data_IF_336853391355
#
_entry.id   IF_336853391355
#
_cell.length_a   1.000
_cell.length_b   1.000
_cell.length_c   1.000
_cell.angle_alpha   90.00
_cell.angle_beta   90.00
_cell.angle_gamma   90.00
#
_symmetry.space_group_name_H-M   'P 1'
#
loop_
_entity.id
_entity.type
_entity.pdbx_description
1 polymer ?
#
# COMPACT_ATOMS: atom_id res chain seq x y z
N UNK A 1 -21.25 2.19 9.94
CA UNK A 1 -19.78 0.94 9.18
C UNK A 1 -18.34 1.35 9.94
N UNK A 2 -18.66 2.15 11.06
CA UNK A 2 -17.69 2.50 12.05
C UNK A 2 -16.55 1.96 12.82
N UNK A 3 -16.31 1.02 12.42
CA UNK A 3 -15.62 0.09 13.05
C UNK A 3 -14.75 -0.39 12.08
N UNK A 4 -14.77 -0.10 10.99
CA UNK A 4 -13.59 -0.15 9.66
C UNK A 4 -12.79 0.46 9.83
N UNK A 5 -12.88 1.97 10.10
CA UNK A 5 -11.78 2.81 10.84
C UNK A 5 -10.77 2.82 11.81
N UNK A 6 -10.99 1.59 12.67
CA UNK A 6 -9.84 1.09 13.67
C UNK A 6 -8.52 0.82 13.02
N UNK A 7 -8.95 0.60 11.45
CA UNK A 7 -7.80 -0.18 10.82
C UNK A 7 -6.70 0.99 10.24
N UNK A 8 -7.33 2.53 10.70
CA UNK A 8 -6.63 3.39 10.44
C UNK A 8 -5.00 3.36 11.15
N UNK A 9 -5.18 3.19 12.53
CA UNK A 9 -4.02 3.09 13.29
C UNK A 9 -3.31 1.66 13.08
N UNK A 10 -3.82 0.73 12.58
CA UNK A 10 -3.18 -0.96 11.93
C UNK A 10 -2.53 -0.12 10.44
N UNK A 11 -2.83 0.65 9.61
CA UNK A 11 -1.77 1.30 8.63
C UNK A 11 -0.96 1.65 9.27
N UNK A 12 -0.72 2.52 10.34
CA UNK A 12 0.37 3.16 10.64
C UNK A 12 1.29 1.90 11.14
N UNK A 13 0.69 1.00 12.16
CA UNK A 13 1.94 0.03 12.41
C UNK A 13 2.57 -0.67 11.05
N UNK A 14 1.69 -1.27 10.51
CA UNK A 14 2.04 -2.15 9.05
C UNK A 14 3.06 -1.32 8.40
N UNK A 15 2.54 -0.19 8.07
CA UNK A 15 3.65 1.26 7.64
C UNK A 15 4.92 1.18 8.07
N UNK A 16 5.15 1.92 9.62
CA UNK A 16 6.16 1.96 10.13
C UNK A 16 6.98 0.48 10.27
N UNK A 17 6.67 -0.63 10.30
CA UNK A 17 7.20 -1.74 10.15
C UNK A 17 7.22 -2.75 9.27
N UNK A 18 6.49 -2.57 8.31
CA UNK A 18 6.68 -3.35 7.16
C UNK A 18 7.04 -2.62 5.85
N UNK A 19 6.50 -1.65 5.24
CA UNK A 19 6.97 -0.66 3.98
C UNK A 19 8.30 0.19 4.06
N UNK A 20 9.23 0.13 4.99
CA UNK A 20 9.88 0.96 5.21
C UNK A 20 11.28 0.25 5.58
N UNK A 21 12.34 -0.17 5.59
CA UNK A 21 13.49 -0.70 5.34
C UNK A 21 14.00 -1.28 7.04
N UNK A 22 12.85 -1.92 7.58
CA UNK A 22 13.26 -2.98 8.60
C UNK A 22 12.04 -3.99 9.48
N UNK A 23 12.87 -4.99 9.18
CA UNK A 23 12.31 -5.96 10.12
C UNK A 23 11.60 -7.15 9.47
N UNK A 24 10.19 -6.81 9.10
CA UNK A 24 8.85 -7.99 9.21
C UNK A 24 8.30 -7.87 7.53
N UNK A 25 9.06 -8.31 6.52
CA UNK A 25 8.53 -8.67 5.39
C UNK A 25 6.34 -9.19 5.36
N UNK A 26 6.15 -9.93 6.37
CA UNK A 26 4.70 -10.45 6.30
C UNK A 26 3.95 -9.21 6.31
N UNK A 27 4.10 -8.18 6.92
CA UNK A 27 3.02 -6.76 7.24
C UNK A 27 3.16 -6.19 5.83
N UNK A 28 4.45 -6.16 5.00
CA UNK A 28 3.98 -5.89 3.42
C UNK A 28 3.19 -6.28 2.49
N UNK A 29 2.94 -7.75 2.59
CA UNK A 29 1.90 -8.34 2.06
C UNK A 29 0.57 -8.64 2.66
N UNK A 30 0.26 -7.95 4.02
CA UNK A 30 -1.01 -7.97 4.70
C UNK A 30 -1.21 -6.62 4.29
N UNK A 31 -0.22 -5.38 4.42
CA UNK A 31 -0.55 -4.19 3.94
C UNK A 31 -1.55 -3.90 2.84
N UNK A 32 -0.66 -4.33 1.48
CA UNK A 32 -1.25 -4.18 0.11
C UNK A 32 -2.86 -4.41 0.37
N UNK A 33 -3.42 -5.80 0.66
CA UNK A 33 -4.92 -6.16 0.89
C UNK A 33 -5.06 -5.88 1.63
N UNK A 34 -4.67 -5.16 3.05
CA UNK A 34 -5.73 -4.39 3.64
C UNK A 34 -6.51 -3.12 2.96
N UNK A 35 -4.91 -2.41 2.63
CA UNK A 35 -5.51 -1.21 2.24
C UNK A 35 -6.03 -1.11 0.68
N UNK A 36 -5.91 -1.84 0.20
CA UNK A 36 -6.54 -2.13 -1.33
C UNK A 36 -8.40 -2.51 -0.65
N UNK A 37 -8.40 -3.56 0.28
CA UNK A 37 -10.12 -3.64 0.67
C UNK A 37 -10.74 -2.72 1.34
N UNK A 38 -10.14 -1.94 2.16
CA UNK A 38 -10.83 -0.34 2.69
C UNK A 38 -10.86 0.43 2.01
N UNK A 39 -9.90 0.75 1.02
CA UNK A 39 -9.73 1.93 -0.35
C UNK A 39 -11.01 1.58 -0.74
N UNK A 40 -11.43 0.13 -1.15
CA UNK A 40 -12.62 -0.27 -2.15
C UNK A 40 -14.23 -0.09 -1.29
N UNK A 41 -13.89 -0.06 -0.11
CA UNK A 41 -15.40 -0.14 1.25
C UNK A 41 -15.59 1.01 1.81
N UNK A 42 -14.75 2.25 2.29
CA UNK A 42 -14.97 3.41 2.54
C UNK A 42 -15.23 4.73 1.48
N UNK A 43 -15.68 5.56 1.80
CA UNK A 43 -15.79 6.91 1.47
C UNK A 43 -14.16 7.45 0.65
N UNK A 44 -14.17 7.93 -0.28
CA UNK A 44 -12.79 8.93 -1.09
C UNK A 44 -12.00 9.69 0.12
N UNK A 45 -13.19 10.11 0.96
CA UNK A 45 -12.38 11.53 2.08
C UNK A 45 -12.01 10.69 3.09
N UNK A 46 -12.25 9.23 3.07
CA UNK A 46 -11.42 8.63 4.29
C UNK A 46 -9.55 7.89 3.70
N UNK A 47 -9.48 8.22 2.54
CA UNK A 47 -8.08 8.15 1.74
C UNK A 47 -7.03 9.06 2.61
N UNK A 48 -7.74 10.43 2.97
CA UNK A 48 -6.89 11.34 3.99
C UNK A 48 -5.92 11.27 4.95
N UNK A 49 -7.48 10.17 5.84
CA UNK A 49 -6.29 9.95 6.83
C UNK A 49 -5.38 8.47 7.07
N UNK A 50 -5.90 7.73 5.78
CA UNK A 50 -4.70 6.80 5.40
C UNK A 50 -3.68 7.14 4.92
N UNK A 51 -3.81 8.24 3.92
CA UNK A 51 -2.45 8.64 3.48
C UNK A 51 -1.20 9.70 4.49
N UNK A 52 -2.11 10.20 5.91
CA UNK A 52 -1.24 10.52 6.50
C UNK A 52 -1.07 9.76 7.56
N UNK A 53 -1.72 8.63 7.92
CA UNK A 53 -1.26 7.38 8.96
C UNK A 53 0.40 6.42 8.06
N UNK A 54 -0.22 6.29 6.88
CA UNK A 54 1.25 5.74 6.13
C UNK A 54 2.56 6.72 5.74
N UNK A 55 2.00 8.04 5.11
CA UNK A 55 2.91 8.80 5.64
C UNK A 55 3.74 8.91 6.69
N UNK A 56 3.09 8.85 7.52
CA UNK A 56 3.74 9.07 9.16
C UNK A 56 4.30 7.65 9.45
N UNK A 57 4.19 6.49 9.46
CA UNK A 57 4.44 5.21 9.21
C UNK A 57 5.92 5.06 8.36
N UNK A 58 5.93 5.83 7.08
CA UNK A 58 6.92 5.87 6.16
C UNK A 58 7.57 6.43 6.41
N UNK A 59 7.86 7.95 7.19
CA UNK A 59 8.43 8.38 7.49
C UNK A 59 9.80 8.55 8.64
N UNK A 60 8.73 7.60 9.82
CA UNK A 60 9.37 6.78 10.97
C UNK A 60 10.31 6.06 10.55
N UNK A 61 9.53 5.00 10.12
CA UNK A 61 11.07 3.89 8.71
C UNK A 61 12.14 4.75 8.42
N UNK A 62 11.81 5.09 7.65
CA UNK A 62 12.94 6.53 6.75
C UNK A 62 13.89 6.82 7.91
N UNK A 63 13.39 7.39 9.06
CA UNK A 63 13.96 8.41 10.29
C UNK A 63 14.94 6.77 10.44
N UNK A 64 14.19 6.22 11.23
CA UNK A 64 15.19 5.16 11.67
C UNK A 64 16.13 4.21 11.00
N UNK A 65 16.32 4.07 9.58
CA UNK A 65 16.89 3.52 8.56
C UNK A 65 17.65 4.74 8.08
N UNK A 66 17.72 6.24 8.27
CA UNK A 66 18.80 6.88 7.79
C UNK A 66 19.64 7.58 9.33
N UNK A 67 19.51 6.75 10.66
CA UNK A 67 20.00 7.30 11.63
C UNK A 67 20.59 5.73 12.42
N UNK A 68 20.61 4.74 11.55
CA UNK A 68 21.70 3.70 12.36
C UNK A 68 22.65 3.80 12.58
N UNK A 69 23.36 4.61 12.84
CA UNK A 69 25.11 4.60 13.05
C UNK A 69 24.98 6.31 14.08
N UNK A 70 24.33 7.03 13.80
CA UNK A 70 24.02 8.53 14.11
C UNK A 70 23.21 8.55 15.70
N UNK A 71 23.66 9.25 16.71
CA UNK A 71 23.01 9.06 17.90
C UNK A 71 22.50 10.83 17.75
N UNK A 72 22.81 11.41 16.96
CA UNK A 72 22.53 12.48 16.75
C UNK A 72 21.05 13.15 15.87
N UNK A 73 19.59 13.22 16.41
CA UNK A 73 18.76 13.56 15.78
C UNK A 73 18.62 14.49 15.41
N UNK A 74 19.61 14.80 14.38
CA UNK A 74 19.02 16.32 13.72
C UNK A 74 17.95 16.73 12.91
N UNK A 75 17.17 17.69 13.02
CA UNK A 75 15.97 18.42 12.12
C UNK A 75 16.09 18.03 10.91
N UNK A 76 17.08 18.18 10.19
CA UNK A 76 17.26 17.92 8.56
C UNK A 76 16.86 16.36 8.38
N UNK A 77 17.37 15.23 9.03
CA UNK A 77 17.14 14.07 8.80
C UNK A 77 15.70 13.91 9.04
N UNK A 78 14.85 14.35 10.08
CA UNK A 78 13.70 14.53 10.29
C UNK A 78 12.73 14.83 9.29
N UNK A 79 13.58 16.11 8.63
CA UNK A 79 12.69 16.70 7.55
C UNK A 79 12.73 16.01 6.12
N UNK A 80 14.01 15.56 5.64
CA UNK A 80 14.33 14.46 4.77
C UNK A 80 13.11 13.02 4.73
N UNK A 81 13.29 12.61 5.83
CA UNK A 81 12.28 11.58 5.85
C UNK A 81 11.00 11.58 6.19
N UNK A 82 10.28 12.87 6.45
CA UNK A 82 9.27 13.27 6.04
C UNK A 82 8.93 13.66 5.17
N UNK A 83 9.61 14.64 4.07
CA UNK A 83 9.22 15.01 2.66
C UNK A 83 9.59 13.28 1.76
N UNK A 84 10.47 12.43 2.11
CA UNK A 84 10.07 10.88 1.66
C UNK A 84 8.83 10.45 2.12
N UNK A 85 8.31 10.54 3.33
CA UNK A 85 7.22 9.83 3.71
C UNK A 85 5.62 10.13 3.03
N UNK A 86 5.63 11.53 2.97
CA UNK A 86 4.41 12.56 2.27
C UNK A 86 4.97 11.97 0.48
N UNK A 87 5.73 12.13 -0.05
CA UNK A 87 6.27 12.64 -1.65
C UNK A 87 6.00 10.98 -1.91
N UNK A 88 5.79 10.12 -1.17
CA UNK A 88 5.79 8.68 -1.92
C UNK A 88 4.44 8.42 -1.88
N UNK A 89 3.83 8.26 -0.22
CA UNK A 89 1.94 8.37 -0.76
C UNK A 89 1.69 9.12 -0.87
N UNK A 90 1.59 9.97 -1.67
CA UNK A 90 1.07 10.48 -3.37
C UNK A 90 1.08 9.93 -4.28
N UNK A 91 2.22 8.81 -4.60
CA UNK A 91 1.75 7.93 -5.72
C UNK A 91 1.21 6.65 -5.19
N UNK A 92 0.66 5.93 -4.18
CA UNK A 92 0.22 5.30 -3.67
C UNK A 92 -1.01 6.06 -3.78
N UNK A 93 -1.76 7.22 -3.04
CA UNK A 93 -3.59 8.00 -3.20
C UNK A 93 -3.37 7.65 -4.69
N UNK A 94 -3.02 8.17 -5.79
CA UNK A 94 -3.35 8.20 -6.90
C UNK A 94 -3.32 6.78 -7.46
N UNK A 95 -2.87 6.11 -7.31
CA UNK A 95 -2.93 4.28 -7.55
C UNK A 95 -4.29 3.78 -7.19
N UNK A 96 -4.95 3.95 -5.98
CA UNK A 96 -5.88 3.73 -5.13
C UNK A 96 -7.17 4.40 -5.44
N UNK A 97 -6.93 5.31 -6.26
CA UNK A 97 -8.10 7.07 -6.86
C UNK A 97 -8.57 5.88 -8.24
N UNK A 98 -7.08 5.41 -8.65
CA UNK A 98 -7.62 5.10 -10.27
C UNK A 98 -7.78 3.33 -10.01
N UNK A 99 -7.66 2.69 -9.25
CA UNK A 99 -8.07 1.06 -8.68
C UNK A 99 -9.58 1.79 -8.19
N UNK A 100 -10.62 2.56 -7.42
CA UNK A 100 -11.45 2.65 -7.23
C UNK A 100 -12.42 3.33 -8.82
N UNK A 101 -11.94 4.04 -9.43
CA UNK A 101 -12.28 4.38 -11.03
C UNK A 101 -12.41 3.49 -11.36
N UNK A 102 -11.52 2.41 -11.63
CA UNK A 102 -12.07 1.26 -12.40
C UNK A 102 -12.62 0.05 -11.40
N UNK A 103 -12.94 -0.02 -10.53
CA UNK A 103 -14.10 -0.99 -9.68
C UNK A 103 -15.50 -0.44 -9.94
N UNK A 104 -15.62 0.99 -10.64
CA UNK A 104 -17.09 1.47 -11.02
C UNK A 104 -16.98 1.27 -12.01
N UNK A 105 -16.19 1.32 -13.12
CA UNK A 105 -16.64 1.21 -14.61
C UNK A 105 -16.53 -0.10 -15.34
N UNK A 106 -15.40 -0.94 -14.80
CA UNK A 106 -15.23 -2.03 -15.06
C UNK A 106 -16.15 -3.38 -14.25
N UNK A 107 -16.58 -4.04 -14.98
CA UNK A 107 -17.24 -5.21 -14.91
C UNK A 107 -16.54 -6.55 -14.96
N UNK A 108 -15.61 -7.35 -14.22
CA UNK A 108 -15.31 -8.46 -14.27
C UNK A 108 -14.10 -8.76 -13.94
N UNK A 109 -13.01 -9.21 -14.54
CA UNK A 109 -11.84 -9.70 -14.18
C UNK A 109 -10.87 -8.71 -14.48
N UNK A 110 -10.91 -7.67 -15.43
CA UNK A 110 -9.79 -6.68 -16.20
C UNK A 110 -9.47 -5.34 -14.46
N UNK A 111 -11.31 -5.35 -13.68
CA UNK A 111 -10.91 -4.82 -12.56
C UNK A 111 -9.26 -4.79 -11.44
N UNK A 112 -8.72 -6.41 -11.76
CA UNK A 112 -7.82 -6.88 -10.95
C UNK A 112 -6.60 -6.21 -11.52
N UNK A 113 -6.49 -5.88 -12.64
CA UNK A 113 -5.33 -6.02 -13.47
C UNK A 113 -4.82 -4.03 -13.15
N UNK A 114 -5.72 -3.43 -12.99
CA UNK A 114 -5.66 -1.99 -13.07
C UNK A 114 -4.73 -1.16 -11.95
N UNK A 115 -5.19 -1.76 -10.75
CA UNK A 115 -4.16 -1.30 -9.73
C UNK A 115 -2.75 -2.00 -10.18
N UNK A 116 -2.40 -3.05 -10.44
CA UNK A 116 -0.94 -3.34 -9.96
C UNK A 116 -0.41 -2.44 -11.75
N UNK A 117 -1.30 -2.11 -12.66
CA UNK A 117 -0.16 -1.51 -14.08
C UNK A 117 -0.48 -0.35 -13.70
N UNK A 118 -1.34 0.49 -12.86
CA UNK A 118 -1.67 1.94 -12.45
C UNK A 118 0.01 1.85 -10.97
N UNK A 119 0.18 1.38 -10.28
CA UNK A 119 0.91 1.45 -9.53
C UNK A 119 2.39 0.96 -10.37
N UNK A 120 2.46 0.14 -10.72
CA UNK A 120 3.91 -0.32 -11.16
C UNK A 120 4.58 1.12 -12.33
N UNK A 121 3.22 1.35 -13.48
CA UNK A 121 3.88 2.48 -14.29
C UNK A 121 4.02 3.80 -12.81
N UNK A 122 3.19 4.23 -12.37
CA UNK A 122 3.57 5.46 -11.58
C UNK A 122 5.02 5.31 -10.78
N UNK A 123 5.49 4.04 -10.23
CA UNK A 123 6.78 4.08 -10.09
C UNK A 123 7.64 4.09 -11.24
N UNK A 124 7.48 3.46 -12.19
CA UNK A 124 8.08 3.50 -13.50
C UNK A 124 8.64 4.41 -13.54
N UNK A 125 7.92 5.61 -14.21
CA UNK A 125 7.75 7.16 -14.17
C UNK A 125 8.28 7.81 -13.38
N UNK A 126 8.70 7.58 -12.04
CA UNK A 126 9.23 8.58 -10.53
C UNK A 126 10.67 7.81 -10.82
N UNK A 127 11.10 6.57 -10.84
CA UNK A 127 12.04 5.89 -11.33
C UNK A 127 13.21 6.73 -12.36
N UNK A 128 12.27 6.76 -13.17
CA UNK A 128 12.89 8.05 -14.74
C UNK A 128 12.92 9.19 -14.16
N UNK A 129 12.08 9.70 -13.47
CA UNK A 129 12.01 11.69 -13.44
C UNK A 129 12.43 12.04 -11.88
N UNK A 130 12.74 11.23 -11.32
CA UNK A 130 13.05 11.58 -9.47
C UNK A 130 14.72 12.01 -9.82
N UNK A 131 15.05 12.89 -8.94
CA UNK A 131 16.54 13.33 -9.01
C UNK A 131 17.03 11.89 -7.85
N UNK A 132 16.39 11.52 -7.47
CA UNK A 132 16.60 10.58 -5.90
C UNK A 132 16.46 9.08 -6.37
N UNK A 133 16.30 9.08 -7.61
CA UNK A 133 16.57 7.88 -8.15
C UNK A 133 16.08 6.49 -7.63
N UNK A 134 16.53 5.27 -7.58
CA UNK A 134 15.72 4.23 -6.92
C UNK A 134 16.10 3.73 -5.33
N UNK A 135 16.48 5.07 -4.80
CA UNK A 135 16.48 5.14 -3.57
C UNK A 135 15.49 5.14 -2.55
N UNK A 136 14.04 5.22 -2.95
CA UNK A 136 12.45 5.34 -2.59
C UNK A 136 11.91 4.18 -2.88
N UNK A 137 12.33 3.73 -3.67
CA UNK A 137 11.35 2.64 -4.41
C UNK A 137 10.77 2.03 -3.20
N UNK A 138 9.39 1.15 -3.35
CA UNK A 138 9.37 0.11 -2.31
C UNK A 138 9.96 -0.94 -2.50
N UNK A 139 10.44 -1.23 -4.28
CA UNK A 139 11.49 -2.57 -4.50
C UNK A 139 12.73 -2.11 -3.48
N UNK A 140 13.33 -1.41 -2.77
CA UNK A 140 14.41 -1.01 -2.47
C UNK A 140 14.29 -2.10 -0.55
N UNK A 141 13.28 -2.32 -0.29
CA UNK A 141 12.89 -2.92 0.70
C UNK A 141 12.52 -4.41 0.44
N UNK A 142 12.00 -4.42 -1.06
CA UNK A 142 11.52 -5.78 -1.25
C UNK A 142 13.26 -6.52 -1.84
N UNK A 143 14.33 -5.43 -2.33
CA UNK A 143 15.65 -6.19 -2.54
C UNK A 143 16.42 -6.70 -1.30
N UNK A 144 16.47 -5.93 -0.17
CA UNK A 144 16.92 -6.20 1.61
C UNK A 144 16.60 -7.67 1.86
N UNK A 145 15.21 -7.50 1.57
CA UNK A 145 14.25 -8.87 1.73
C UNK A 145 14.34 -9.97 1.55
N UNK A 146 14.67 -10.32 0.08
CA UNK A 146 14.95 -11.49 -0.68
C UNK A 146 16.73 -11.62 -1.62
N UNK A 147 17.30 -10.99 -0.72
CA UNK A 147 18.62 -11.24 -0.81
C UNK A 147 18.96 -12.62 -0.48
N UNK A 148 18.11 -13.00 0.55
CA UNK A 148 18.28 -14.58 0.85
C UNK A 148 17.57 -15.53 0.07
N UNK A 149 16.64 -15.24 -0.90
CA UNK A 149 15.28 -16.08 -1.76
C UNK A 149 15.80 -16.08 -2.84
N UNK A 150 16.38 -16.74 -3.90
CA UNK A 150 17.12 -17.42 -4.91
C UNK A 150 15.87 -17.02 -6.42
N UNK A 151 14.78 -17.19 -5.74
CA UNK A 151 13.30 -17.08 -7.01
C UNK A 151 13.06 -15.99 -7.62
N UNK A 152 12.96 -15.11 -6.25
CA UNK A 152 12.68 -13.19 -6.53
C UNK A 152 13.45 -12.57 -7.40
N UNK A 153 15.15 -12.93 -7.04
CA UNK A 153 15.86 -12.67 -7.14
C UNK A 153 16.32 -12.92 -8.98
N UNK A 154 16.04 -14.16 -8.96
CA UNK A 154 16.18 -14.43 -10.62
C UNK A 154 14.34 -14.22 -11.55
N UNK A 155 13.37 -13.92 -10.43
CA UNK A 155 12.21 -12.81 -10.95
C UNK A 155 12.69 -12.09 -11.71
N UNK A 156 13.46 -11.00 -10.75
CA UNK A 156 13.62 -9.40 -10.64
C UNK A 156 14.80 -9.36 -12.09
N UNK A 157 15.91 -10.78 -12.43
CA UNK A 157 16.54 -10.58 -13.18
C UNK A 157 15.96 -10.48 -14.85
N UNK A 158 14.65 -11.42 -14.92
CA UNK A 158 14.12 -11.69 -15.90
C UNK A 158 13.09 -10.62 -16.33
N UNK A 159 12.17 -9.97 -15.18
CA UNK A 159 10.96 -9.19 -15.66
C UNK A 159 11.42 -7.55 -14.90
N UNK A 160 12.53 -7.45 -14.23
CA UNK A 160 13.56 -5.96 -14.12
C UNK A 160 12.36 -5.76 -12.95
N UNK A 161 12.78 -4.24 -12.66
CA UNK A 161 12.06 -4.17 -11.05
C UNK A 161 10.64 -3.41 -11.24
N UNK A 162 10.26 -3.58 -12.53
CA UNK A 162 8.61 -3.67 -13.10
C UNK A 162 7.96 -4.50 -12.77
N UNK A 163 8.58 -5.79 -13.22
CA UNK A 163 7.91 -7.04 -12.76
C UNK A 163 7.72 -7.33 -11.19
N UNK A 164 8.28 -7.36 -10.69
CA UNK A 164 8.13 -7.17 -9.35
C UNK A 164 7.70 -6.76 -8.44
N UNK A 165 6.93 -4.85 -8.81
CA UNK A 165 6.03 -4.19 -8.78
C UNK A 165 5.09 -4.72 -8.92
N UNK A 166 5.02 -5.46 -10.18
CA UNK A 166 3.54 -5.70 -10.50
C UNK A 166 3.12 -6.81 -9.70
N UNK A 167 3.83 -7.88 -9.27
CA UNK A 167 3.67 -9.35 -8.72
C UNK A 167 2.85 -8.36 -7.46
N UNK A 168 3.87 -7.47 -6.59
CA UNK A 168 3.58 -7.48 -5.74
C UNK A 168 1.84 -6.85 -4.95
N UNK A 169 1.93 -5.92 -6.28
CA UNK A 169 0.43 -5.16 -6.56
C UNK A 169 -0.01 -6.09 -7.06
N UNK A 170 -0.31 -6.73 -7.79
CA UNK A 170 -1.25 -7.95 -7.83
C UNK A 170 -1.68 -8.74 -6.94
N UNK A 171 -0.69 -9.72 -5.82
CA UNK A 171 -1.31 -10.41 -4.96
C UNK A 171 -2.03 -9.55 -3.91
N UNK A 172 -1.59 -8.40 -3.91
CA UNK A 172 -2.53 -6.83 -3.01
C UNK A 172 -4.25 -7.07 -3.70
N UNK A 173 -4.07 -6.68 -4.74
CA UNK A 173 -5.68 -7.21 -5.10
C UNK A 173 -6.17 -8.10 -5.16
N UNK A 174 -5.53 -9.48 -5.55
CA UNK A 174 -5.94 -10.81 -5.53
C UNK A 174 -6.54 -11.20 -3.98
N UNK A 175 -5.73 -10.71 -3.24
CA UNK A 175 -6.06 -10.84 -1.96
C UNK A 175 -6.94 -9.89 -1.04
N UNK A 176 -7.11 -9.21 -1.62
CA UNK A 176 -8.63 -7.70 -1.28
C UNK A 176 -9.83 -8.59 -2.03
N UNK A 177 -9.66 -9.26 -2.52
CA UNK A 177 -10.63 -10.15 -3.36
C UNK A 177 -11.21 -11.20 -2.36
N UNK A 178 -10.27 -11.76 -2.10
CA UNK A 178 -10.23 -13.26 -1.33
C UNK A 178 -10.92 -12.45 0.46
N UNK A 179 -10.51 -11.42 0.47
CA UNK A 179 -11.05 -10.91 1.71
C UNK A 179 -12.25 -10.14 1.78
N UNK A 180 -12.81 -9.89 0.54
CA UNK A 180 -14.21 -9.71 0.52
C UNK A 180 -14.69 -10.85 0.10
N UNK A 181 -15.05 -11.73 -0.74
CA UNK A 181 -15.64 -13.44 -0.80
C UNK A 181 -15.31 -13.61 0.73
N UNK A 182 -14.88 -13.69 1.54
CA UNK A 182 -14.59 -14.51 3.06
C UNK A 182 -15.71 -13.90 3.85
N UNK A 183 -15.30 -12.40 3.53
CA UNK A 183 -16.38 -11.40 4.33
C UNK A 183 -18.28 -11.72 3.91
N UNK A 184 -18.26 -11.89 2.36
CA UNK A 184 -19.45 -12.14 1.92
C UNK A 184 -19.84 -13.74 2.71
N UNK A 185 -18.99 -14.53 2.53
CA UNK A 185 -19.61 -16.36 2.39
C UNK A 185 -19.62 -16.42 4.00
N UNK A 186 -18.90 -15.84 5.38
CA UNK A 186 -19.11 -15.56 6.69
C UNK A 186 -20.00 -14.92 7.25
N UNK A 187 -20.40 -14.57 6.58
CA UNK A 187 -21.27 -12.66 7.38
C UNK A 187 -22.66 -12.81 6.74
N UNK A 188 -22.55 -13.32 5.83
CA UNK A 188 -23.24 -13.52 3.69
C UNK A 188 -24.95 -12.96 4.17
N UNK A 189 -25.43 -12.71 5.56
CA UNK A 189 -26.96 -11.92 5.87
C UNK A 189 -26.93 -11.05 6.75
N UNK A 190 -26.34 -10.78 7.69
CA UNK A 190 -26.46 -9.57 9.00
C UNK A 190 -26.14 -8.53 8.29
N UNK A 191 -24.68 -8.49 7.21
CA UNK A 191 -24.89 -7.38 6.48
C UNK A 191 -25.81 -6.37 5.95
N UNK A 192 -26.45 -7.36 4.67
CA UNK A 192 -26.94 -6.98 3.78
C UNK A 192 -28.52 -6.02 4.05
N UNK A 193 -28.98 -6.62 5.66
CA UNK A 193 -30.20 -6.32 5.90
C UNK A 193 -29.67 -5.07 6.97
N UNK A 194 -28.59 -4.64 7.29
CA UNK A 194 -27.96 -3.34 7.93
C UNK A 194 -27.77 -2.39 6.76
N UNK A 195 -27.75 -2.76 5.74
CA UNK A 195 -27.68 -1.46 4.20
C UNK A 195 -28.81 -1.52 4.20
N UNK A 196 -29.62 -2.00 4.18
CA UNK A 196 -30.96 -1.38 3.61
C UNK A 196 -31.75 -1.13 5.10
N UNK A 197 -31.62 -1.15 6.54
CA UNK A 197 -31.84 -0.29 7.25
C UNK A 197 -31.89 0.77 7.70
N UNK A 198 -30.49 1.48 7.23
CA UNK A 198 -29.71 2.38 6.73
C UNK A 198 -29.95 3.21 5.99
N UNK A 199 -30.80 2.61 4.79
CA UNK A 199 -31.12 3.21 3.68
C UNK A 199 -32.69 4.19 3.27
N UNK A 200 -32.97 3.30 3.98
CA UNK A 200 -34.63 3.90 4.60
C UNK A 200 -34.77 4.72 5.93
N UNK A 201 -33.70 5.21 5.80
CA UNK A 201 -33.22 6.49 7.37
C UNK A 201 -32.65 7.20 7.04
N UNK A 202 -32.43 7.24 5.71
CA UNK A 202 -31.86 9.11 4.71
C UNK A 202 -32.92 9.14 4.05
#
# INVERSE_FOLDING_TARGET
>A
MDRIHYLIPLFLILTCFGPGFQTISIFTWIWFPLTLSYCRTVAILWFIPVYIANSIGTALAYLGSLNSDNTNWLPEYFLLSATFGFGMNILLCISLILDRLAQNVFKGWPRFFVFPCTWTALWLIFLYVSFLGDLTNYMQVFRYIFLGDNEMIQFASFAGLGGLNFILSWGGTTGAHMIEVWIKSNFGNALHILLYLEIDKA
#
